data_IF_128538859392
#
_entry.id   IF_128538859392
#
_cell.length_a   1.000
_cell.length_b   1.000
_cell.length_c   1.000
_cell.angle_alpha   90.00
_cell.angle_beta   90.00
_cell.angle_gamma   90.00
#
_symmetry.space_group_name_H-M   'P 1'
#
loop_
_entity.id
_entity.type
_entity.pdbx_description
1 polymer ?
#
# COMPACT_ATOMS: atom_id res chain seq x y z
N UNK A 1 1.69 -24.33 -19.99
CA UNK A 1 2.58 -24.12 -18.74
C UNK A 1 3.77 -24.82 -18.65
N UNK A 2 4.81 -23.69 -17.97
CA UNK A 2 5.72 -24.13 -17.85
C UNK A 2 6.56 -24.90 -16.54
N UNK A 3 7.45 -24.94 -16.50
CA UNK A 3 7.91 -25.98 -15.12
C UNK A 3 8.02 -24.38 -13.75
N UNK A 4 8.12 -23.54 -14.64
CA UNK A 4 8.27 -22.58 -13.08
C UNK A 4 6.38 -22.35 -12.84
N UNK A 5 5.37 -22.14 -13.63
CA UNK A 5 4.08 -21.88 -12.98
C UNK A 5 3.48 -23.33 -12.61
N UNK A 6 3.90 -24.20 -12.68
CA UNK A 6 3.76 -25.68 -12.55
C UNK A 6 3.83 -25.46 -10.47
N UNK A 7 5.31 -25.31 -10.46
CA UNK A 7 6.00 -24.42 -9.19
C UNK A 7 4.57 -23.97 -8.18
N UNK A 8 4.45 -22.32 -9.26
CA UNK A 8 3.71 -21.64 -8.36
C UNK A 8 2.24 -22.32 -7.99
N UNK A 9 1.71 -22.85 -9.02
CA UNK A 9 0.69 -23.36 -8.95
C UNK A 9 0.18 -24.83 -7.34
N UNK A 10 1.13 -25.52 -7.26
CA UNK A 10 1.53 -26.49 -6.59
C UNK A 10 1.75 -25.51 -5.23
N UNK A 11 2.30 -24.65 -4.89
CA UNK A 11 2.02 -23.48 -3.92
C UNK A 11 1.20 -23.20 -3.54
N UNK A 12 0.05 -22.68 -4.08
CA UNK A 12 -1.14 -22.34 -4.32
C UNK A 12 -2.36 -23.57 -4.14
N UNK A 13 -1.81 -24.86 -4.42
CA UNK A 13 -2.46 -25.57 -3.83
C UNK A 13 -2.27 -26.35 -2.69
N UNK A 14 -1.07 -26.28 -2.16
CA UNK A 14 -0.59 -26.27 -0.73
C UNK A 14 -1.45 -24.93 0.45
N UNK A 15 -1.07 -24.01 -0.13
CA UNK A 15 -1.73 -22.97 0.65
C UNK A 15 -3.54 -23.20 0.52
N UNK A 16 -4.22 -23.54 -0.53
CA UNK A 16 -5.17 -24.50 -0.58
C UNK A 16 -5.80 -25.42 0.28
N UNK A 17 -4.75 -26.05 0.92
CA UNK A 17 -4.81 -26.87 2.24
C UNK A 17 -5.02 -28.62 1.10
N UNK A 18 -4.77 -28.49 -0.06
CA UNK A 18 -4.26 -29.15 -0.96
C UNK A 18 -3.73 -29.87 -1.39
N UNK A 19 -3.28 -31.70 -1.80
CA UNK A 19 -1.98 -32.07 -2.07
C UNK A 19 -1.92 -31.38 -3.79
N UNK A 20 -0.17 -31.24 -3.53
CA UNK A 20 0.32 -30.65 -4.67
C UNK A 20 0.82 -31.41 -5.45
N UNK A 21 0.51 -32.98 -5.47
CA UNK A 21 0.53 -33.92 -6.28
C UNK A 21 0.00 -33.56 -7.48
N UNK A 22 -1.95 -32.95 -7.06
CA UNK A 22 -2.79 -33.35 -8.26
C UNK A 22 -2.75 -32.03 -8.84
N UNK A 23 -1.26 -31.31 -8.98
CA UNK A 23 -1.43 -30.14 -10.02
C UNK A 23 -1.02 -30.36 -11.41
N UNK A 24 -2.54 -30.83 -11.65
CA UNK A 24 -2.73 -30.51 -13.20
C UNK A 24 -1.61 -30.31 -14.07
N UNK A 25 -1.38 -30.65 -15.12
CA UNK A 25 -0.56 -29.58 -16.57
C UNK A 25 -1.36 -28.92 -16.72
N UNK A 26 -2.67 -28.33 -16.57
CA UNK A 26 -3.25 -27.11 -16.95
C UNK A 26 -3.45 -26.05 -16.41
N UNK A 27 -3.65 -25.19 -17.52
CA UNK A 27 -3.27 -23.52 -16.67
C UNK A 27 -4.89 -23.43 -15.64
N UNK A 28 -4.22 -23.08 -14.80
CA UNK A 28 -5.71 -23.17 -13.19
C UNK A 28 -6.96 -22.35 -13.58
N UNK A 29 -6.31 -21.19 -14.78
CA UNK A 29 -7.52 -20.37 -15.35
C UNK A 29 -8.46 -21.14 -16.29
N UNK A 30 -7.88 -22.49 -16.70
CA UNK A 30 -8.81 -23.34 -17.87
C UNK A 30 -9.87 -23.76 -16.82
N UNK A 31 -9.69 -23.59 -15.45
CA UNK A 31 -10.76 -24.16 -14.49
C UNK A 31 -11.45 -23.61 -13.73
N UNK A 32 -12.56 -24.22 -13.55
CA UNK A 32 -14.23 -23.72 -12.78
C UNK A 32 -14.19 -23.80 -11.38
N UNK A 33 -13.99 -23.26 -10.28
CA UNK A 33 -14.70 -23.87 -9.05
C UNK A 33 -14.15 -23.56 -7.86
N UNK A 34 -14.46 -23.42 -6.93
CA UNK A 34 -13.88 -22.48 -5.61
C UNK A 34 -12.42 -22.84 -5.50
N UNK A 35 -11.97 -23.99 -5.67
CA UNK A 35 -10.23 -24.47 -4.97
C UNK A 35 -9.81 -24.09 -6.70
N UNK A 36 -10.09 -23.90 -7.84
CA UNK A 36 -9.50 -22.85 -8.92
C UNK A 36 -9.17 -21.60 -8.71
N UNK A 37 -10.56 -20.82 -8.52
CA UNK A 37 -10.39 -19.51 -8.11
C UNK A 37 -9.66 -19.27 -6.51
N UNK A 38 -9.50 -19.86 -5.88
CA UNK A 38 -8.59 -19.82 -5.03
C UNK A 38 -7.18 -19.67 -5.00
N UNK A 39 -7.03 -20.42 -6.36
CA UNK A 39 -5.68 -20.63 -6.97
C UNK A 39 -5.74 -19.22 -8.06
N UNK A 40 -6.14 -19.23 -8.49
CA UNK A 40 -6.11 -18.19 -9.44
C UNK A 40 -5.81 -16.84 -8.62
N UNK A 41 -6.78 -16.79 -7.58
CA UNK A 41 -6.59 -15.32 -6.81
C UNK A 41 -5.04 -15.14 -5.99
N UNK A 42 -4.47 -16.61 -5.23
CA UNK A 42 -3.52 -16.87 -4.43
C UNK A 42 -2.01 -16.14 -5.68
N UNK A 43 -2.30 -16.85 -6.94
CA UNK A 43 -1.44 -16.72 -7.84
C UNK A 43 -1.23 -14.88 -8.42
N UNK A 44 -2.42 -14.26 -8.98
CA UNK A 44 -3.06 -13.09 -9.25
C UNK A 44 -2.44 -12.31 -7.98
N UNK A 45 -2.29 -12.16 -6.69
CA UNK A 45 -1.56 -11.34 -5.39
C UNK A 45 -0.29 -11.89 -5.03
N UNK A 46 0.11 -13.14 -5.46
CA UNK A 46 1.70 -13.78 -4.79
C UNK A 46 2.32 -13.39 -6.72
N UNK A 47 2.33 -13.82 -7.27
CA UNK A 47 2.90 -13.70 -8.88
C UNK A 47 2.50 -13.20 -9.54
N UNK A 48 1.98 -11.63 -10.10
CA UNK A 48 0.99 -11.00 -10.85
C UNK A 48 1.01 -11.18 -12.27
N UNK A 49 2.58 -10.88 -12.03
CA UNK A 49 3.31 -10.96 -13.46
C UNK A 49 3.12 -12.47 -14.74
N UNK A 50 3.53 -13.88 -13.01
CA UNK A 50 3.02 -14.59 -13.82
C UNK A 50 1.52 -15.24 -13.86
N UNK A 51 0.77 -14.51 -13.46
CA UNK A 51 -0.55 -14.82 -13.40
C UNK A 51 -1.15 -13.97 -15.00
N UNK A 52 -0.51 -12.50 -15.06
CA UNK A 52 -0.69 -12.03 -16.70
C UNK A 52 -0.47 -13.50 -17.62
N UNK A 53 0.42 -13.64 -17.45
CA UNK A 53 1.14 -14.73 -18.73
C UNK A 53 0.24 -15.62 -18.73
N UNK A 54 -0.18 -16.74 -17.88
CA UNK A 54 -1.11 -17.45 -17.96
C UNK A 54 -2.54 -16.88 -18.34
N UNK A 55 -3.00 -15.86 -17.68
CA UNK A 55 -4.05 -15.49 -18.56
C UNK A 55 -3.93 -14.93 -19.75
N UNK A 56 -3.35 -14.68 -20.27
CA UNK A 56 -3.25 -14.73 -21.83
C UNK A 56 -2.68 -15.90 -22.56
N UNK A 57 -1.92 -17.24 -22.17
CA UNK A 57 -1.99 -18.24 -22.32
C UNK A 57 -3.58 -18.35 -22.67
N UNK A 58 -4.45 -18.59 -21.73
CA UNK A 58 -5.69 -19.07 -22.12
C UNK A 58 -6.78 -18.49 -22.53
N UNK A 59 -6.89 -16.79 -22.93
CA UNK A 59 -7.14 -15.96 -23.43
C UNK A 59 -6.84 -15.43 -24.20
N UNK A 60 -5.92 -15.64 -25.16
CA UNK A 60 -4.64 -14.83 -26.11
C UNK A 60 -5.40 -13.09 -26.21
N UNK A 61 -6.33 -13.11 -26.77
CA UNK A 61 -7.58 -11.99 -27.54
C UNK A 61 -7.96 -11.17 -26.17
N UNK A 62 -7.49 -11.49 -24.61
CA UNK A 62 -8.55 -10.70 -24.04
C UNK A 62 -7.83 -9.27 -23.83
N UNK A 63 -7.20 -9.07 -24.25
CA UNK A 63 -6.61 -7.64 -24.28
C UNK A 63 -7.15 -6.69 -25.08
N UNK A 64 -7.83 -5.54 -24.38
CA UNK A 64 -9.00 -4.51 -25.43
C UNK A 64 -8.58 -3.67 -26.11
N UNK A 65 -8.95 -3.12 -26.89
CA UNK A 65 -8.53 -2.25 -27.88
C UNK A 65 -7.87 -1.11 -27.23
N UNK A 66 -8.56 -0.68 -26.64
CA UNK A 66 -8.05 0.63 -25.47
C UNK A 66 -6.60 0.15 -24.85
N UNK A 67 -6.67 -1.07 -24.53
CA UNK A 67 -5.33 -1.13 -23.31
C UNK A 67 -4.20 -1.16 -24.61
N UNK A 68 -5.00 -1.85 -25.85
CA UNK A 68 -3.61 -2.01 -26.89
C UNK A 68 -2.96 -1.07 -27.53
N UNK A 69 -3.87 0.25 -27.62
CA UNK A 69 -3.83 1.60 -27.83
C UNK A 69 -2.72 2.63 -26.69
N UNK A 70 -2.77 1.96 -25.82
CA UNK A 70 -1.80 2.57 -24.46
C UNK A 70 -0.51 2.28 -24.85
N UNK A 71 -0.82 0.53 -24.81
CA UNK A 71 0.62 -0.15 -25.05
C UNK A 71 1.76 0.32 -26.32
N UNK A 72 0.63 0.63 -27.39
CA UNK A 72 1.17 1.29 -28.70
C UNK A 72 2.02 2.65 -28.39
N UNK A 73 1.50 3.45 -27.45
CA UNK A 73 1.78 4.77 -27.19
C UNK A 73 0.80 5.96 -27.59
N UNK A 74 -0.46 5.27 -28.30
CA UNK A 74 -1.28 6.05 -28.91
C UNK A 74 -2.57 6.74 -28.19
N UNK A 75 -2.45 5.90 -27.04
CA UNK A 75 -3.30 6.55 -25.45
C UNK A 75 -2.62 6.69 -24.43
N UNK A 76 -2.80 7.95 -23.96
CA UNK A 76 -2.01 7.88 -22.51
C UNK A 76 -2.75 6.84 -21.43
N UNK A 77 -1.81 6.22 -20.91
CA UNK A 77 -2.56 5.28 -19.20
C UNK A 77 -3.35 6.24 -18.38
N UNK A 78 -3.12 7.75 -18.36
CA UNK A 78 -3.52 8.53 -17.40
C UNK A 78 -4.66 9.31 -18.19
N UNK A 79 -4.76 8.88 -19.41
CA UNK A 79 -6.40 9.46 -19.99
C UNK A 79 -7.61 8.32 -20.22
N UNK A 80 -7.51 7.16 -19.64
CA UNK A 80 -8.00 5.92 -19.92
C UNK A 80 -8.77 5.33 -18.95
N UNK A 81 -10.17 4.79 -19.02
CA UNK A 81 -10.76 4.24 -17.95
C UNK A 81 -9.80 2.89 -17.28
N UNK A 82 -10.40 3.33 -15.44
CA UNK A 82 -9.57 2.02 -14.64
C UNK A 82 -10.21 0.87 -14.80
N UNK A 83 -10.80 0.59 -16.36
CA UNK A 83 -11.02 -1.16 -16.35
C UNK A 83 -9.86 -1.25 -18.01
N UNK A 84 -9.54 -0.16 -18.45
CA UNK A 84 -8.64 -0.29 -19.16
C UNK A 84 -7.15 -0.77 -18.63
N UNK A 85 -7.25 -0.22 -17.15
CA UNK A 85 -5.84 -0.45 -16.61
C UNK A 85 -5.84 -1.81 -15.90
N UNK A 86 -7.11 -1.99 -15.55
CA UNK A 86 -7.56 -3.52 -14.90
C UNK A 86 -6.90 -4.02 -15.99
N UNK A 87 -7.43 -4.45 -17.18
CA UNK A 87 -7.17 -5.16 -18.31
C UNK A 87 -5.47 -5.03 -18.56
N UNK A 88 -5.18 -4.19 -18.89
CA UNK A 88 -3.45 -4.58 -18.78
C UNK A 88 -2.68 -4.59 -17.75
N UNK A 89 -2.95 -4.44 -16.53
CA UNK A 89 -3.14 -5.38 -15.22
C UNK A 89 -2.98 -7.11 -14.93
N UNK A 90 -3.81 -6.92 -15.77
CA UNK A 90 -4.28 -8.86 -15.74
C UNK A 90 -4.01 -9.89 -16.63
N UNK A 91 -3.40 -8.70 -18.41
CA UNK A 91 -3.13 -9.61 -19.32
C UNK A 91 -1.67 -8.98 -20.08
N UNK A 92 -1.04 -8.24 -19.32
CA UNK A 92 -0.01 -7.67 -20.00
C UNK A 92 1.41 -7.58 -19.39
N UNK A 93 2.42 -8.47 -18.67
CA UNK A 93 3.08 -8.69 -18.02
C UNK A 93 4.14 -7.70 -17.92
N UNK A 94 4.49 -6.88 -18.95
CA UNK A 94 5.72 -5.47 -19.55
C UNK A 94 4.86 -4.25 -18.22
N UNK A 95 3.45 -4.55 -18.48
CA UNK A 95 3.24 -3.48 -17.92
C UNK A 95 2.40 -3.86 -15.73
N UNK A 96 2.17 -4.97 -16.08
CA UNK A 96 2.05 -5.33 -14.35
C UNK A 96 3.96 -4.81 -13.97
N UNK A 97 4.76 -5.38 -14.28
CA UNK A 97 5.88 -5.31 -13.93
C UNK A 97 6.48 -3.62 -13.60
N UNK A 98 6.29 -2.92 -14.82
CA UNK A 98 6.04 -1.48 -14.83
C UNK A 98 5.48 -1.11 -13.37
N UNK A 99 4.18 -1.47 -13.36
CA UNK A 99 3.35 -1.04 -11.84
C UNK A 99 4.19 -1.45 -10.67
N UNK A 100 4.84 -2.34 -10.59
CA UNK A 100 5.37 -3.00 -9.45
C UNK A 100 6.48 -2.07 -9.15
N UNK A 101 7.11 -1.82 -10.24
CA UNK A 101 8.82 -0.80 -10.31
C UNK A 101 7.90 0.09 -9.66
N UNK A 102 6.81 1.01 -10.46
CA UNK A 102 6.64 2.31 -9.89
C UNK A 102 5.89 2.22 -8.40
N UNK A 103 5.59 1.52 -7.84
CA UNK A 103 4.87 1.22 -6.44
C UNK A 103 6.10 0.63 -5.73
N UNK A 104 7.21 0.08 -6.12
CA UNK A 104 8.51 0.16 -5.49
C UNK A 104 9.39 1.46 -5.28
N UNK A 105 9.59 2.03 -6.23
CA UNK A 105 10.12 2.98 -6.56
C UNK A 105 9.85 4.49 -5.81
N UNK A 106 8.10 4.67 -5.78
CA UNK A 106 7.30 5.48 -4.84
C UNK A 106 7.39 5.01 -3.19
N UNK A 107 7.63 3.83 -2.76
CA UNK A 107 7.62 2.84 -1.73
C UNK A 107 9.18 3.62 -1.11
N UNK A 108 10.07 3.47 -1.77
CA UNK A 108 12.13 3.67 -1.85
C UNK A 108 11.80 5.11 -1.74
N UNK A 109 11.08 6.11 -2.16
CA UNK A 109 11.31 7.35 -2.16
C UNK A 109 10.79 7.67 -1.06
N UNK A 110 9.46 7.22 -0.30
CA UNK A 110 8.99 7.45 1.39
C UNK A 110 9.34 7.01 2.15
N UNK A 111 10.65 5.87 2.05
CA UNK A 111 11.23 4.86 3.04
C UNK A 111 12.46 6.61 2.79
N UNK A 112 13.36 7.18 1.79
CA UNK A 112 14.36 7.79 2.24
C UNK A 112 13.60 9.52 2.69
N UNK A 113 12.44 9.86 2.72
CA UNK A 113 12.10 11.15 3.36
C UNK A 113 11.32 10.80 4.25
N UNK A 114 11.91 9.36 4.78
CA UNK A 114 11.24 9.17 6.39
C UNK A 114 9.46 9.20 6.65
N UNK A 115 8.83 9.51 5.60
CA UNK A 115 7.39 9.94 5.62
C UNK A 115 7.12 8.18 4.65
N UNK A 116 6.95 7.05 6.27
CA UNK A 116 6.51 6.10 6.55
C UNK A 116 5.34 5.35 7.03
N UNK A 117 4.60 5.20 6.52
CA UNK A 117 3.31 4.55 7.68
C UNK A 117 4.20 3.55 8.73
N UNK A 118 3.56 3.50 9.78
CA UNK A 118 3.99 1.97 10.97
C UNK A 118 3.18 0.84 10.61
N UNK A 119 2.35 1.05 9.51
CA UNK A 119 2.25 -0.60 8.75
C UNK A 119 3.51 -0.38 7.92
N UNK A 120 4.08 0.15 7.41
CA UNK A 120 4.96 0.18 6.00
C UNK A 120 6.33 -0.15 7.23
N UNK A 121 6.76 0.17 8.20
CA UNK A 121 7.95 0.31 8.99
C UNK A 121 7.74 -0.89 9.75
N UNK A 122 6.75 -1.97 10.19
CA UNK A 122 6.27 -3.31 10.24
C UNK A 122 6.88 -4.09 9.48
N UNK A 123 6.49 -3.86 8.20
CA UNK A 123 6.98 -4.71 7.18
C UNK A 123 8.36 -4.73 6.67
N UNK A 124 9.01 -3.41 7.08
CA UNK A 124 10.43 -3.39 6.66
C UNK A 124 11.19 -4.66 7.71
N UNK A 125 10.62 -4.31 8.91
CA UNK A 125 11.03 -4.97 9.87
C UNK A 125 10.79 -6.59 10.19
N UNK A 126 9.76 -6.98 9.99
CA UNK A 126 9.38 -8.05 9.24
C UNK A 126 9.99 -9.13 8.36
N UNK A 127 10.56 -8.00 7.18
CA UNK A 127 11.49 -8.10 5.98
C UNK A 127 12.91 -8.09 6.06
N UNK A 128 13.27 -7.87 7.78
CA UNK A 128 14.59 -7.70 8.18
C UNK A 128 15.69 -6.14 7.31
N UNK A 129 14.69 -5.39 6.84
CA UNK A 129 15.43 -4.63 6.21
C UNK A 129 16.10 -3.66 7.30
N UNK A 130 17.39 -3.80 7.36
CA UNK A 130 18.01 -2.94 7.88
C UNK A 130 18.11 -1.14 8.19
N UNK A 131 17.26 -0.62 6.72
CA UNK A 131 16.48 0.66 7.34
C UNK A 131 15.52 0.84 8.22
N UNK A 132 14.98 0.04 8.73
CA UNK A 132 14.16 -0.45 9.84
C UNK A 132 14.00 0.47 10.88
N UNK A 133 15.46 -0.02 11.42
CA UNK A 133 16.36 0.73 13.42
C UNK A 133 16.19 1.75 13.19
N UNK A 134 16.72 2.42 11.36
CA UNK A 134 17.04 3.98 11.60
C UNK A 134 15.84 4.62 11.26
N UNK A 135 14.58 4.04 10.91
CA UNK A 135 13.51 4.81 10.29
C UNK A 135 12.66 4.94 11.77
N UNK A 136 12.50 4.06 12.72
CA UNK A 136 12.39 4.04 13.74
C UNK A 136 12.88 5.05 14.79
N UNK A 137 14.14 4.85 14.74
CA UNK A 137 14.56 5.99 15.93
C UNK A 137 14.36 7.62 15.07
N UNK A 138 14.39 7.52 14.37
CA UNK A 138 13.91 8.99 13.83
C UNK A 138 12.11 9.08 14.27
N UNK A 139 11.22 8.57 13.48
CA UNK A 139 10.03 7.92 14.22
C UNK A 139 9.77 8.35 15.45
N UNK A 140 10.31 7.30 16.52
CA UNK A 140 10.83 8.04 17.68
C UNK A 140 11.00 9.57 18.25
N UNK A 141 11.99 10.07 17.55
CA UNK A 141 12.38 11.24 18.02
C UNK A 141 11.40 11.91 17.62
N UNK A 142 10.66 11.99 16.18
CA UNK A 142 9.55 12.87 15.89
C UNK A 142 8.48 13.04 16.61
N UNK A 143 7.91 12.18 17.59
CA UNK A 143 7.08 11.67 18.52
C UNK A 143 7.50 12.48 19.75
N UNK A 144 8.54 12.46 20.11
CA UNK A 144 9.26 12.79 21.46
C UNK A 144 9.45 14.36 21.21
N UNK A 145 9.73 14.98 19.97
CA UNK A 145 9.58 16.42 19.50
C UNK A 145 7.76 16.90 19.26
N UNK A 146 6.96 15.75 19.19
CA UNK A 146 5.57 16.01 18.95
C UNK A 146 5.04 16.25 20.32
N UNK A 147 5.40 15.49 20.92
CA UNK A 147 5.11 15.42 22.72
C UNK A 147 5.63 16.47 23.43
N UNK A 148 6.78 16.98 23.27
CA UNK A 148 7.79 18.31 24.05
C UNK A 148 6.30 19.61 23.06
N UNK A 149 6.56 19.85 21.85
CA UNK A 149 5.70 20.97 20.89
C UNK A 149 4.27 21.21 22.13
N UNK A 150 3.81 19.56 22.17
CA UNK A 150 2.05 19.43 22.10
C UNK A 150 2.27 19.89 24.18
N UNK A 151 3.19 19.75 24.85
CA UNK A 151 3.42 20.01 25.74
C UNK A 151 3.57 21.98 26.00
N UNK A 152 4.04 22.12 25.73
CA UNK A 152 4.59 23.85 25.11
C UNK A 152 3.00 24.16 25.08
N UNK A 153 2.36 23.95 24.14
CA UNK A 153 1.63 24.72 23.61
C UNK A 153 0.26 24.84 24.72
N UNK A 154 0.54 23.23 25.40
CA UNK A 154 -0.73 23.16 26.47
C UNK A 154 -0.77 24.28 27.91
N UNK A 155 0.70 24.42 28.20
CA UNK A 155 1.49 24.99 29.13
C UNK A 155 1.49 26.75 28.62
N UNK A 156 1.15 27.08 27.43
CA UNK A 156 1.35 28.88 26.90
C UNK A 156 -0.14 28.55 27.30
N UNK A 157 -1.13 28.24 26.68
CA UNK A 157 -2.85 28.22 26.84
C UNK A 157 -3.27 27.82 27.92
N UNK A 158 -2.43 27.37 29.12
CA UNK A 158 -2.72 27.31 30.31
C UNK A 158 -2.30 29.20 31.23
N UNK A 159 -1.56 28.79 30.94
CA UNK A 159 -1.07 30.34 31.20
C UNK A 159 -1.25 31.60 30.81
N UNK A 160 -2.19 32.00 29.66
CA UNK A 160 -2.98 32.86 28.87
C UNK A 160 -4.30 32.64 29.44
N UNK A 161 -4.82 31.44 29.99
CA UNK A 161 -6.01 31.44 30.58
C UNK A 161 -5.86 31.93 31.78
N UNK A 162 -4.80 31.60 32.79
CA UNK A 162 -4.55 32.46 33.90
C UNK A 162 -4.84 33.46 34.16
N UNK A 163 -4.50 34.65 33.06
CA UNK A 163 -3.79 35.66 32.69
C UNK A 163 -5.22 36.36 32.55
N UNK A 164 -6.31 35.96 31.64
CA UNK A 164 -7.29 35.99 31.34
C UNK A 164 -8.27 36.52 32.60
N UNK A 165 -8.26 35.21 33.32
CA UNK A 165 -9.05 35.49 34.97
C UNK A 165 -8.67 36.12 35.49
N UNK A 166 -7.08 36.16 36.00
CA UNK A 166 -6.76 37.43 36.84
C UNK A 166 -7.50 38.83 35.90
N UNK A 167 -7.24 38.99 34.99
CA UNK A 167 -7.63 40.37 34.23
C UNK A 167 -9.60 40.36 34.26
N UNK A 168 -9.98 39.61 34.06
CA UNK A 168 -11.09 39.47 34.62
C UNK A 168 -11.59 39.74 35.72
N UNK A 169 -11.02 39.07 36.62
CA UNK A 169 -11.20 39.73 38.54
C UNK A 169 -11.18 40.94 38.75
N UNK A 170 -10.14 41.85 37.64
CA UNK A 170 -9.59 43.24 38.43
C UNK A 170 -10.78 43.59 38.07
N UNK A 171 -10.96 43.99 36.65
CA UNK A 171 -11.84 44.60 35.81
C UNK A 171 -13.72 44.49 37.37
N UNK A 172 -13.90 43.29 37.38
CA UNK A 172 -14.90 42.63 38.04
C UNK A 172 -14.50 43.75 39.57
N UNK A 173 -13.48 43.60 40.15
CA UNK A 173 -13.43 44.02 41.53
C UNK A 173 -13.19 45.72 41.45
N UNK A 174 -12.65 46.45 39.73
CA UNK A 174 -12.96 47.90 39.45
C UNK A 174 -14.39 48.27 39.42
N UNK A 175 -14.91 47.41 38.82
CA UNK A 175 -16.79 47.76 38.44
C UNK A 175 -17.53 47.65 39.94
N UNK A 176 -17.02 46.42 40.49
CA UNK A 176 -17.78 46.69 41.77
C UNK A 176 -17.68 47.97 42.88
N UNK A 177 -16.69 48.85 42.88
CA UNK A 177 -16.23 49.50 43.49
C UNK A 177 -15.52 49.16 45.05
N UNK A 178 -14.73 48.50 45.25
CA UNK A 178 -13.93 47.60 46.28
C UNK A 178 -12.53 48.28 45.97
N UNK A 179 -12.56 49.89 45.76
CA UNK A 179 -11.07 50.13 45.93
C UNK A 179 -11.24 51.12 47.77
N UNK A 180 -10.31 50.18 48.18
CA UNK A 180 -9.34 51.43 49.62
C UNK A 180 -8.19 50.93 49.25
#
# INVERSE_FOLDING_TARGET
MTPEDRKIVREALLAAGKDPSTASNANPWSKTGAVAMFVQDFIGKNHPVRAAHMRREHNPDGLSLDAQCVLDKTLNPEEVLPEVLQNLYEFEPKYTKHLINQQKAAFDARVASGDISMGELIQLEEAGDPRAAELQSKAEAQRAQQKANQATAEAALAMQSREQTRQQAKAEAISSGRVF
#
